data_IF_191474682690
#
_entry.id   IF_191474682690
#
_cell.length_a   1.000
_cell.length_b   1.000
_cell.length_c   1.000
_cell.angle_alpha   90.00
_cell.angle_beta   90.00
_cell.angle_gamma   90.00
#
_symmetry.space_group_name_H-M   'P 1'
#
loop_
_entity.id
_entity.type
_entity.pdbx_description
1 polymer ?
#
# COMPACT_ATOMS: atom_id res chain seq x y z
N UNK A 1 -1.56 7.95 -5.07
CA UNK A 1 -1.05 8.47 -3.97
C UNK A 1 -0.25 7.09 -3.82
N UNK A 2 0.66 7.43 -3.20
CA UNK A 2 1.88 6.90 -1.86
C UNK A 2 1.29 6.66 -0.89
N UNK A 3 1.05 5.92 -0.05
CA UNK A 3 0.88 4.66 1.54
C UNK A 3 2.35 4.68 2.03
N UNK A 4 3.28 5.02 2.60
CA UNK A 4 4.68 4.92 2.87
C UNK A 4 4.31 4.26 4.85
N UNK A 5 4.62 2.54 4.90
CA UNK A 5 4.48 2.00 5.98
C UNK A 5 5.88 1.99 6.85
N UNK A 6 7.10 2.86 5.83
CA UNK A 6 7.93 2.66 6.75
C UNK A 6 8.07 3.22 8.50
N UNK A 7 8.33 2.56 9.66
CA UNK A 7 8.41 2.40 10.88
C UNK A 7 6.87 2.31 11.56
N UNK A 8 6.18 1.81 10.90
CA UNK A 8 4.90 1.30 11.06
C UNK A 8 4.56 -0.50 11.35
N UNK A 9 5.36 -0.72 12.64
CA UNK A 9 5.34 -1.68 13.39
C UNK A 9 4.18 -2.53 13.40
N UNK A 10 3.15 -2.50 13.54
CA UNK A 10 1.62 -2.95 13.56
C UNK A 10 0.51 -2.37 12.67
N UNK A 11 -0.49 -3.30 12.29
CA UNK A 11 -1.86 -2.75 11.41
C UNK A 11 -2.77 -3.81 11.84
N UNK A 12 -4.29 -3.26 12.32
CA UNK A 12 -5.44 -4.10 12.93
C UNK A 12 -5.98 -4.23 11.41
N UNK A 13 -7.21 -5.28 11.58
CA UNK A 13 -8.52 -5.10 10.87
C UNK A 13 -9.21 -3.64 10.02
N UNK A 14 -9.16 -2.60 11.50
CA UNK A 14 -9.80 -1.65 11.44
C UNK A 14 -8.38 -0.98 10.12
N UNK A 15 -7.04 -0.92 10.73
CA UNK A 15 -6.12 0.04 9.45
C UNK A 15 -6.36 -0.61 7.82
N UNK A 16 -6.40 -1.75 8.01
CA UNK A 16 -6.74 -2.56 6.81
C UNK A 16 -7.86 -1.95 6.02
N UNK A 17 -9.28 -1.92 6.85
CA UNK A 17 -10.64 -1.53 6.20
C UNK A 17 -10.42 -0.38 6.21
N UNK A 18 -9.82 0.84 6.58
CA UNK A 18 -9.31 1.84 6.14
C UNK A 18 -8.84 2.15 4.70
N UNK A 19 -7.53 1.51 4.48
CA UNK A 19 -6.66 1.12 3.38
C UNK A 19 -7.65 0.54 2.24
N UNK A 20 -8.71 -0.05 2.92
CA UNK A 20 -9.92 -0.61 1.34
C UNK A 20 -10.79 0.70 0.93
N UNK A 21 -11.20 1.28 2.23
CA UNK A 21 -12.02 2.45 1.89
C UNK A 21 -11.04 3.67 1.09
N UNK A 22 -10.13 3.88 1.30
CA UNK A 22 -9.20 4.71 0.53
C UNK A 22 -9.20 4.61 -0.57
N UNK A 23 -8.96 2.84 -0.80
CA UNK A 23 -8.95 2.88 -2.62
C UNK A 23 -10.37 2.46 -3.37
N UNK A 24 -11.27 2.68 -2.06
CA UNK A 24 -12.61 2.99 -3.35
C UNK A 24 -12.88 4.27 -3.65
N UNK A 25 -12.58 4.91 -2.00
CA UNK A 25 -12.51 6.44 -2.73
C UNK A 25 -11.65 7.05 -3.84
N UNK A 26 -10.79 6.40 -4.08
CA UNK A 26 -9.31 6.95 -5.53
C UNK A 26 -10.28 6.77 -6.71
N UNK A 27 -11.33 5.99 -6.45
CA UNK A 27 -11.87 5.31 -8.04
C UNK A 27 -10.92 4.49 -8.57
N UNK A 28 -12.14 4.08 -10.13
CA UNK A 28 -11.14 3.48 -10.95
C UNK A 28 -9.93 4.11 -11.60
N UNK A 29 -9.94 6.05 -11.39
CA UNK A 29 -8.58 6.53 -11.86
C UNK A 29 -7.56 6.94 -10.92
N UNK A 30 -8.11 6.79 -9.80
CA UNK A 30 -7.00 6.56 -8.67
C UNK A 30 -6.21 5.55 -8.17
N UNK A 31 -5.20 5.79 -8.65
CA UNK A 31 -4.65 4.38 -8.52
C UNK A 31 -4.04 4.90 -6.48
N UNK A 32 -3.65 3.45 -5.58
CA UNK A 32 -3.36 3.83 -4.27
C UNK A 32 -2.26 2.92 -4.43
N UNK A 33 -1.07 3.29 -4.42
CA UNK A 33 0.12 2.18 -3.55
C UNK A 33 1.10 2.20 -2.37
N UNK A 34 1.08 1.32 -2.13
CA UNK A 34 1.87 1.71 -0.84
C UNK A 34 3.38 0.97 -0.74
N UNK A 35 4.24 1.69 0.17
CA UNK A 35 5.18 1.24 0.17
C UNK A 35 5.67 1.12 1.77
N UNK A 36 7.39 0.50 1.80
CA UNK A 36 8.17 0.44 3.22
C UNK A 36 7.29 -0.21 4.25
N UNK A 37 6.88 -1.74 3.77
CA UNK A 37 6.57 -2.90 5.07
C UNK A 37 7.28 -3.64 5.41
N UNK A 38 7.43 -3.38 6.32
CA UNK A 38 7.99 -4.09 7.35
C UNK A 38 7.65 -5.67 7.45
N UNK A 39 8.31 -5.90 7.81
CA UNK A 39 8.57 -7.49 7.76
C UNK A 39 7.05 -8.07 8.54
N UNK A 40 6.94 -7.55 9.87
CA UNK A 40 5.19 -8.15 10.22
C UNK A 40 3.71 -7.63 9.31
N UNK A 41 4.20 -6.28 8.93
CA UNK A 41 2.95 -5.48 8.44
C UNK A 41 3.28 -6.21 6.81
N UNK A 42 3.81 -6.71 6.00
CA UNK A 42 4.28 -7.80 5.25
C UNK A 42 3.17 -9.13 4.84
N UNK A 43 3.41 -9.97 6.39
CA UNK A 43 2.59 -10.82 6.82
C UNK A 43 1.35 -10.18 6.57
N UNK A 44 0.83 -9.55 7.88
CA UNK A 44 -0.68 -9.17 7.42
C UNK A 44 -1.05 -8.77 6.48
N UNK A 45 -0.50 -8.42 5.42
CA UNK A 45 -0.55 -7.51 3.99
C UNK A 45 -0.75 -9.53 3.50
N UNK A 46 -0.23 -10.30 3.45
CA UNK A 46 0.25 -11.36 2.59
C UNK A 46 -1.09 -13.01 2.91
N UNK A 47 -1.53 -12.79 4.61
CA UNK A 47 -2.45 -13.30 4.89
C UNK A 47 -4.18 -12.95 4.75
N UNK A 48 -4.24 -11.57 4.51
CA UNK A 48 -5.19 -10.75 4.19
C UNK A 48 -5.09 -10.65 2.69
N UNK A 49 -4.43 -11.30 1.73
CA UNK A 49 -4.33 -11.03 0.67
C UNK A 49 -4.15 -9.62 -0.05
N UNK A 50 -4.18 -8.50 0.82
CA UNK A 50 -4.08 -6.92 0.32
C UNK A 50 -2.63 -7.01 -0.58
N UNK A 51 -1.60 -7.48 -0.40
CA UNK A 51 -0.43 -7.81 -1.62
C UNK A 51 -1.00 -8.02 -3.22
N UNK A 52 -2.42 -8.55 -3.19
CA UNK A 52 -3.18 -9.01 -4.66
C UNK A 52 -3.77 -7.30 -4.80
N UNK A 53 -4.32 -6.68 -3.93
CA UNK A 53 -5.31 -5.45 -4.18
C UNK A 53 -4.18 -4.42 -4.43
N UNK A 54 -3.04 -4.24 -3.88
CA UNK A 54 -2.39 -2.85 -3.70
C UNK A 54 -0.92 -3.11 -4.11
N UNK A 55 -0.59 -2.47 -5.25
CA UNK A 55 0.98 -2.51 -5.84
C UNK A 55 1.94 -2.14 -4.37
N UNK A 56 3.01 -2.92 -3.87
CA UNK A 56 3.82 -2.86 -2.88
C UNK A 56 5.14 -2.49 -3.47
N UNK A 57 5.66 -1.37 -3.18
CA UNK A 57 7.08 -0.89 -3.55
C UNK A 57 8.15 -0.93 -2.21
N UNK A 58 9.02 -1.13 -2.49
CA UNK A 58 10.55 -1.51 -1.50
C UNK A 58 10.30 -0.33 0.03
N UNK A 59 10.07 1.18 -1.16
CA UNK A 59 10.63 2.33 -0.41
C UNK A 59 9.58 2.83 -1.13
N UNK A 60 9.92 4.85 -0.68
CA UNK A 60 9.34 5.71 -1.36
C UNK A 60 9.72 6.22 -2.85
N UNK A 61 11.34 6.05 -2.94
CA UNK A 61 11.71 6.51 -4.15
C UNK A 61 11.98 5.38 -5.25
N UNK A 62 11.09 4.28 -5.15
CA UNK A 62 11.41 3.00 -6.04
C UNK A 62 9.46 2.95 -6.48
N UNK A 63 8.13 3.58 -5.72
CA UNK A 63 7.26 3.61 -5.87
C UNK A 63 7.27 5.61 -6.83
N UNK A 64 7.76 6.56 -6.37
CA UNK A 64 7.48 7.53 -7.28
C UNK A 64 8.32 7.52 -8.37
N UNK A 65 9.40 6.56 -9.04
CA UNK A 65 9.84 6.71 -10.23
C UNK A 65 8.85 5.90 -10.73
N UNK A 66 8.43 4.83 -10.34
CA UNK A 66 7.58 3.76 -11.19
C UNK A 66 5.97 4.71 -11.80
N UNK A 67 5.65 5.29 -11.05
CA UNK A 67 4.84 6.19 -11.03
C UNK A 67 4.63 7.11 -12.14
N UNK A 68 5.97 8.15 -11.92
CA UNK A 68 6.41 9.35 -12.73
C UNK A 68 6.34 8.44 -14.21
N UNK A 69 7.45 7.51 -14.19
CA UNK A 69 7.53 6.88 -15.60
C UNK A 69 6.22 6.17 -16.41
N UNK A 70 5.27 6.46 -16.14
CA UNK A 70 3.89 6.16 -16.50
C UNK A 70 3.22 7.21 -17.88
N UNK A 71 2.90 6.77 -18.41
CA UNK A 71 2.80 8.03 -19.63
C UNK A 71 0.71 8.04 -19.60
#
# INVERSE_FOLDING_TARGET
>A
MIIDFSGVSFIDSSGLGALVGIMKRAGIKGEVVVCGLEEAIAYSFQITRMDKVFKVFPNMDAAVQTLSERP
#
